data_IF_726315376313
#
_entry.id   IF_726315376313
#
_cell.length_a   1.000
_cell.length_b   1.000
_cell.length_c   1.000
_cell.angle_alpha   90.00
_cell.angle_beta   90.00
_cell.angle_gamma   90.00
#
_symmetry.space_group_name_H-M   'P 1'
#
loop_
_entity.id
_entity.type
_entity.pdbx_description
1 polymer ?
#
# COMPACT_ATOMS: atom_id res chain seq x y z
N UNK A 1 -6.04 -0.06 -10.70
CA UNK A 1 -4.84 1.02 -10.19
C UNK A 1 -3.46 1.08 -11.12
N UNK A 2 -3.46 2.12 -11.27
CA UNK A 2 -1.97 2.27 -11.91
C UNK A 2 -0.78 2.14 -11.04
N UNK A 3 0.46 1.41 -11.78
CA UNK A 3 1.39 0.78 -10.63
C UNK A 3 2.41 1.72 -10.26
N UNK A 4 2.13 3.13 -11.50
CA UNK A 4 3.33 4.12 -11.22
C UNK A 4 2.83 5.23 -9.72
N UNK A 5 1.04 5.36 -10.01
CA UNK A 5 0.86 5.80 -8.62
C UNK A 5 1.42 4.79 -7.05
N UNK A 6 1.66 3.64 -6.91
CA UNK A 6 2.50 3.08 -6.15
C UNK A 6 3.97 3.90 -5.57
N UNK A 7 4.53 3.44 -6.73
CA UNK A 7 5.90 4.39 -6.57
C UNK A 7 5.90 5.97 -6.96
N UNK A 8 5.20 6.33 -7.12
CA UNK A 8 4.96 7.93 -7.10
C UNK A 8 4.86 8.64 -5.78
N UNK A 9 3.57 7.61 -5.12
CA UNK A 9 3.51 8.42 -3.68
C UNK A 9 4.00 7.66 -2.55
N UNK A 10 4.80 6.23 -2.37
CA UNK A 10 5.83 5.69 -2.36
C UNK A 10 5.78 6.10 0.03
N UNK A 11 6.56 7.70 -0.62
CA UNK A 11 6.97 7.98 0.40
C UNK A 11 5.71 8.26 1.30
N UNK A 12 4.70 8.57 0.62
CA UNK A 12 3.55 9.81 1.33
C UNK A 12 2.88 8.11 2.13
N UNK A 13 3.02 7.14 1.32
CA UNK A 13 2.16 5.64 1.40
C UNK A 13 2.74 4.81 2.49
N UNK A 14 4.41 4.99 2.75
CA UNK A 14 4.97 3.97 3.56
C UNK A 14 4.51 4.23 4.85
N UNK A 15 3.81 5.13 5.41
CA UNK A 15 3.43 5.01 6.81
C UNK A 15 2.08 4.17 7.52
N UNK A 16 1.29 4.25 6.23
CA UNK A 16 0.36 4.13 5.93
C UNK A 16 0.12 2.44 5.66
N UNK A 17 1.15 2.10 4.84
CA UNK A 17 1.68 0.47 4.32
C UNK A 17 1.98 -0.33 5.51
N UNK A 18 2.35 0.40 6.26
CA UNK A 18 2.65 -0.31 7.82
C UNK A 18 1.81 -0.62 8.76
N UNK A 19 1.03 0.32 8.52
CA UNK A 19 -0.07 0.30 9.50
C UNK A 19 -1.24 -0.83 8.61
N UNK A 20 -1.12 -0.51 7.10
CA UNK A 20 -1.86 -1.48 6.71
C UNK A 20 -1.06 -3.58 7.16
N UNK A 21 0.05 -3.32 6.59
CA UNK A 21 0.53 -4.35 7.00
C UNK A 21 1.66 -4.67 7.80
N UNK A 22 1.22 -5.03 9.26
CA UNK A 22 1.80 -5.06 10.72
C UNK A 22 3.24 -5.74 10.61
N UNK A 23 3.10 -6.53 9.53
CA UNK A 23 4.03 -7.87 9.99
C UNK A 23 5.19 -7.12 8.66
N UNK A 24 5.11 -6.29 8.04
CA UNK A 24 6.50 -5.89 6.98
C UNK A 24 6.86 -4.71 8.35
N UNK A 25 8.21 -5.01 8.36
CA UNK A 25 9.15 -4.09 9.08
C UNK A 25 9.68 -2.81 8.14
N UNK A 26 10.52 -2.08 8.30
CA UNK A 26 10.79 -0.91 8.10
C UNK A 26 12.09 -0.86 6.92
N UNK A 27 12.41 -2.08 7.20
CA UNK A 27 13.58 -3.08 6.03
C UNK A 27 12.47 -3.46 5.05
N UNK A 28 11.69 -4.11 5.10
CA UNK A 28 10.87 -3.98 4.02
C UNK A 28 9.93 -3.45 2.84
N UNK A 29 10.11 -2.10 3.64
CA UNK A 29 9.23 -1.33 3.14
C UNK A 29 10.27 -0.62 1.93
N UNK A 30 11.20 -0.11 2.68
CA UNK A 30 12.39 0.37 2.12
C UNK A 30 12.96 -0.48 0.70
N UNK A 31 12.53 -1.75 1.10
CA UNK A 31 13.56 -2.68 -0.11
C UNK A 31 11.98 -2.72 -1.45
N UNK A 32 11.23 -2.52 -1.51
CA UNK A 32 9.96 -2.36 -2.03
C UNK A 32 9.90 -0.79 -2.87
N UNK A 33 10.50 0.25 -1.86
CA UNK A 33 10.33 1.04 -2.52
C UNK A 33 9.54 1.69 -3.47
N UNK A 34 8.02 1.01 -3.23
CA UNK A 34 7.03 1.76 -3.99
C UNK A 34 6.88 0.74 -5.19
N UNK A 35 7.84 -0.19 -5.48
CA UNK A 35 7.76 -0.93 -6.46
C UNK A 35 6.50 -3.14 -6.28
N UNK A 36 5.32 -2.43 -7.23
CA UNK A 36 4.33 -3.06 -7.33
C UNK A 36 4.84 -5.23 -6.79
N UNK A 37 6.10 -5.25 -8.08
CA UNK A 37 6.00 -6.29 -7.86
C UNK A 37 7.09 -7.00 -6.75
N UNK A 38 7.92 -5.95 -5.85
CA UNK A 38 8.47 -6.50 -4.75
C UNK A 38 7.67 -6.04 -3.76
N UNK A 39 7.05 -5.60 -3.75
CA UNK A 39 5.88 -5.39 -2.41
C UNK A 39 4.78 -6.38 -2.57
N UNK A 40 4.72 -7.13 -4.03
CA UNK A 40 3.77 -8.42 -3.62
C UNK A 40 4.53 -9.59 -3.42
N UNK A 41 5.56 -9.53 -3.54
CA UNK A 41 6.56 -10.54 -3.52
C UNK A 41 6.95 -10.85 -1.82
N UNK A 42 6.92 -9.33 -1.04
CA UNK A 42 7.01 -9.42 0.48
C UNK A 42 5.68 -10.00 1.25
N UNK A 43 4.75 -9.62 0.65
CA UNK A 43 3.42 -9.71 1.33
C UNK A 43 3.36 -11.51 1.36
N UNK A 44 3.93 -11.83 -0.11
CA UNK A 44 3.47 -13.07 -0.59
C UNK A 44 4.28 -14.25 0.75
N UNK A 45 5.80 -13.42 1.14
CA UNK A 45 6.84 -14.29 2.41
C UNK A 45 6.10 -14.23 3.35
N UNK A 46 5.55 -12.55 3.71
CA UNK A 46 5.22 -12.80 5.35
C UNK A 46 4.10 -13.17 5.90
N UNK A 47 3.07 -13.43 5.05
CA UNK A 47 1.52 -13.45 5.37
C UNK A 47 0.98 -14.81 4.31
N UNK A 48 2.23 -15.69 3.65
CA UNK A 48 1.29 -16.48 2.43
C UNK A 48 0.45 -16.56 1.86
N UNK A 49 0.43 -15.32 1.02
CA UNK A 49 -0.70 -14.94 0.06
C UNK A 49 -0.13 -15.42 -1.17
N UNK A 50 -1.02 -15.57 -1.92
CA UNK A 50 -0.83 -16.19 -3.78
C UNK A 50 -0.75 -14.82 -4.35
N UNK A 51 0.37 -14.95 -5.17
CA UNK A 51 0.74 -13.77 -5.90
C UNK A 51 -0.79 -12.58 -6.22
N UNK A 52 -2.05 -13.66 -6.46
CA UNK A 52 -3.26 -12.91 -7.16
C UNK A 52 -3.95 -12.20 -5.56
N UNK A 53 -3.72 -12.93 -4.73
CA UNK A 53 -4.08 -12.29 -3.54
C UNK A 53 -3.16 -10.88 -2.93
N UNK A 54 -2.24 -11.18 -2.93
CA UNK A 54 -1.20 -10.27 -3.24
C UNK A 54 -1.40 -8.78 -3.56
N UNK A 55 -1.38 -9.41 -4.99
CA UNK A 55 -2.21 -8.02 -5.78
C UNK A 55 -3.14 -7.45 -5.44
N UNK A 56 -4.07 -8.24 -5.11
CA UNK A 56 -5.57 -7.82 -5.12
C UNK A 56 -5.23 -6.79 -3.83
N UNK A 57 -4.48 -7.16 -2.94
CA UNK A 57 -4.49 -6.62 -1.60
C UNK A 57 -3.43 -5.53 -1.46
N UNK A 58 -2.87 -5.38 -2.17
CA UNK A 58 -1.90 -3.67 -2.91
C UNK A 58 -3.22 -2.81 -3.35
N UNK A 59 -3.86 -3.18 -4.35
CA UNK A 59 -4.22 -2.70 -5.20
C UNK A 59 -5.56 -1.92 -3.97
N UNK A 60 -6.28 -2.75 -3.52
CA UNK A 60 -7.49 -2.24 -2.74
C UNK A 60 -7.14 -1.30 -1.90
N UNK A 61 -5.60 -1.60 -1.18
CA UNK A 61 -5.27 -0.31 -0.27
C UNK A 61 -5.12 0.72 -0.91
N UNK A 62 -4.44 0.77 -2.15
CA UNK A 62 -3.70 1.77 -2.98
C UNK A 62 -5.20 2.90 -3.28
N UNK A 63 -5.49 2.17 -3.83
CA UNK A 63 -7.32 2.69 -4.21
C UNK A 63 -8.21 3.19 -3.31
N UNK A 64 -8.14 2.84 -2.02
CA UNK A 64 -8.68 3.22 -0.99
C UNK A 64 -7.47 4.55 -0.52
N UNK A 65 -6.93 4.32 -0.51
CA UNK A 65 -6.02 5.65 -0.16
C UNK A 65 -5.99 6.76 -1.14
N UNK A 66 -6.20 6.45 -2.52
CA UNK A 66 -6.49 7.21 -3.31
C UNK A 66 -7.70 8.53 -2.78
N UNK A 67 -8.77 7.30 -3.07
CA UNK A 67 -9.92 7.64 -2.50
C UNK A 67 -9.76 8.61 -1.46
N UNK A 68 -9.21 8.46 -0.31
CA UNK A 68 -9.10 9.16 0.78
C UNK A 68 -8.61 10.42 0.60
N UNK A 69 -7.46 10.53 -0.52
CA UNK A 69 -7.10 12.12 -0.65
C UNK A 69 -7.97 13.07 -1.40
N UNK A 70 -8.68 11.99 -1.99
CA UNK A 70 -9.37 12.91 -2.70
C UNK A 70 -10.88 13.29 -1.68
N UNK A 71 -10.93 12.74 -0.86
CA UNK A 71 -11.95 13.10 -0.41
C UNK A 71 -11.31 14.14 1.18
N UNK A 72 -10.33 14.43 0.76
CA UNK A 72 -9.42 15.15 2.03
C UNK A 72 -9.90 16.38 2.23
N UNK A 73 -10.55 17.59 1.05
CA UNK A 73 -10.57 18.48 0.83
C UNK A 73 -12.43 18.35 1.60
N UNK A 74 -13.34 17.29 1.37
CA UNK A 74 -14.35 17.11 2.46
C UNK A 74 -14.27 17.11 3.85
N UNK A 75 -15.21 18.25 4.44
CA UNK A 75 -15.07 18.80 6.38
C UNK A 75 -15.59 17.15 6.21
N UNK A 76 -15.00 16.52 6.81
CA UNK A 76 -15.01 15.28 7.60
C UNK A 76 -15.58 15.57 8.35
N UNK A 77 -16.37 14.35 8.62
CA UNK A 77 -16.94 14.67 9.40
C UNK A 77 -16.32 14.41 10.73
N UNK A 78 -16.69 14.76 10.87
CA UNK A 78 -16.18 14.90 11.37
C UNK A 78 -17.09 14.12 12.35
N UNK A 79 -16.33 13.70 12.48
CA UNK A 79 -16.70 13.99 13.48
C UNK A 79 -17.07 13.54 13.80
#
# INVERSE_FOLDING_TARGET
MNKDILEGKWKQMRGEAKVWWGKLTDDDLDRAAGKFEVLAGILQEKYGYTREAAADEIEKRVTAYEASLKNKTSPAPVK
#
